data_IF_633482493867
#
_entry.id   IF_633482493867
#
_cell.length_a   1.000
_cell.length_b   1.000
_cell.length_c   1.000
_cell.angle_alpha   90.00
_cell.angle_beta   90.00
_cell.angle_gamma   90.00
#
_symmetry.space_group_name_H-M   'P 1'
#
loop_
_entity.id
_entity.type
_entity.pdbx_description
1 polymer ?
#
# COMPACT_ATOMS: atom_id res chain seq x y z
N UNK A 1 -35.05 3.77 -69.32
CA UNK A 1 -34.25 4.60 -68.41
C UNK A 1 -34.78 4.77 -67.37
N UNK A 2 -35.04 4.31 -66.21
CA UNK A 2 -35.95 4.80 -64.71
C UNK A 2 -34.44 4.14 -64.14
N UNK A 3 -33.74 4.94 -63.78
CA UNK A 3 -32.44 4.55 -63.05
C UNK A 3 -32.27 3.97 -61.51
N UNK A 4 -31.62 2.76 -61.01
CA UNK A 4 -31.63 1.97 -60.01
C UNK A 4 -31.48 2.93 -58.60
N UNK A 5 -31.74 2.65 -57.94
CA UNK A 5 -31.92 2.71 -56.55
C UNK A 5 -30.22 2.41 -55.89
N UNK A 6 -29.23 3.36 -55.78
CA UNK A 6 -27.94 3.54 -55.56
C UNK A 6 -28.22 3.70 -54.00
N UNK A 7 -28.30 2.64 -53.00
CA UNK A 7 -28.12 2.70 -51.98
C UNK A 7 -26.76 2.74 -51.69
N UNK A 8 -26.34 4.42 -51.24
CA UNK A 8 -25.12 4.12 -50.80
C UNK A 8 -25.04 3.75 -49.26
N UNK A 9 -24.41 2.94 -49.14
CA UNK A 9 -23.96 2.08 -47.87
C UNK A 9 -22.71 3.01 -47.10
N UNK A 10 -23.72 3.70 -46.09
CA UNK A 10 -22.79 4.43 -44.49
C UNK A 10 -21.94 3.12 -44.00
N UNK A 11 -20.81 2.73 -44.54
CA UNK A 11 -19.81 2.14 -44.01
C UNK A 11 -19.36 2.80 -42.62
N UNK A 12 -20.35 3.54 -41.71
CA UNK A 12 -19.45 3.77 -40.54
C UNK A 12 -18.65 2.75 -40.36
N UNK A 13 -17.30 2.82 -40.53
CA UNK A 13 -16.20 2.02 -39.69
C UNK A 13 -15.92 3.07 -37.97
N UNK A 14 -16.53 2.56 -37.18
CA UNK A 14 -16.69 3.06 -35.48
C UNK A 14 -15.46 2.13 -35.35
N UNK A 15 -14.38 2.08 -35.83
CA UNK A 15 -12.88 1.67 -35.29
C UNK A 15 -13.05 2.24 -33.32
N UNK A 16 -14.17 2.16 -32.66
CA UNK A 16 -13.83 2.01 -31.52
C UNK A 16 -12.01 1.38 -31.13
N UNK A 17 -11.20 1.85 -31.14
CA UNK A 17 -9.79 1.45 -30.70
C UNK A 17 -10.37 1.77 -29.41
N UNK A 18 -10.69 0.76 -28.70
CA UNK A 18 -10.19 0.34 -26.68
C UNK A 18 -8.74 1.08 -26.47
N UNK A 19 -8.63 2.23 -26.10
CA UNK A 19 -7.52 3.15 -25.90
C UNK A 19 -6.34 2.16 -25.76
N UNK A 20 -6.05 1.26 -26.00
CA UNK A 20 -5.47 0.01 -25.62
C UNK A 20 -4.24 0.29 -27.00
N UNK A 21 -2.85 0.47 -26.72
CA UNK A 21 -2.48 0.24 -27.94
C UNK A 21 -1.82 -1.71 -28.53
N UNK A 22 -1.17 -1.78 -29.54
CA UNK A 22 -1.39 -3.12 -29.93
C UNK A 22 -0.30 -3.72 -29.33
N UNK A 23 0.65 -3.17 -29.04
CA UNK A 23 1.91 -3.32 -28.66
C UNK A 23 2.12 -2.75 -27.29
N UNK A 24 2.58 -3.33 -26.09
CA UNK A 24 3.63 -2.50 -25.16
C UNK A 24 4.70 -3.79 -24.10
N UNK A 25 5.41 -2.82 -23.86
CA UNK A 25 6.65 -3.69 -23.20
C UNK A 25 6.31 -4.22 -21.93
N UNK A 26 5.46 -3.65 -21.21
CA UNK A 26 5.02 -4.43 -20.06
C UNK A 26 3.53 -4.38 -19.82
N UNK A 27 2.70 -5.72 -19.34
CA UNK A 27 1.57 -5.56 -19.89
C UNK A 27 1.46 -5.81 -17.82
N UNK A 28 0.52 -5.18 -17.27
CA UNK A 28 0.06 -5.57 -15.60
C UNK A 28 -1.00 -5.58 -15.82
N UNK A 29 -1.10 -6.58 -15.27
CA UNK A 29 -2.51 -7.63 -15.33
C UNK A 29 -3.23 -7.05 -13.37
N UNK A 30 -4.16 -6.52 -13.40
CA UNK A 30 -5.04 -5.76 -12.26
C UNK A 30 -4.82 -5.15 -11.34
N UNK A 31 -5.62 -4.00 -11.57
CA UNK A 31 -5.54 -2.45 -10.42
C UNK A 31 -5.34 -2.35 -9.47
N UNK A 32 -5.44 -3.09 -8.93
CA UNK A 32 -5.08 -2.95 -7.20
C UNK A 32 -3.95 -2.90 -6.74
N UNK A 33 -3.37 -2.32 -5.35
CA UNK A 33 -2.37 -1.78 -4.95
C UNK A 33 -1.19 -1.90 -5.70
N UNK A 34 -1.23 -3.30 -5.59
CA UNK A 34 0.31 -4.09 -5.88
C UNK A 34 0.18 -3.69 -7.64
N UNK A 35 -0.86 -3.95 -8.22
CA UNK A 35 -0.69 -3.57 -9.79
C UNK A 35 0.02 -2.23 -9.90
N UNK A 36 -0.58 -1.29 -9.43
CA UNK A 36 -1.01 0.12 -9.65
C UNK A 36 0.29 0.75 -9.02
N UNK A 37 1.26 0.07 -7.59
CA UNK A 37 2.64 0.07 -7.68
C UNK A 37 3.59 0.14 -8.48
N UNK A 38 3.66 -1.41 -9.10
CA UNK A 38 4.55 -1.69 -9.94
C UNK A 38 4.49 -0.37 -10.91
N UNK A 39 3.09 0.09 -11.40
CA UNK A 39 3.24 0.75 -12.86
C UNK A 39 4.05 1.95 -12.60
N UNK A 40 3.52 2.50 -11.16
CA UNK A 40 4.44 3.95 -10.71
C UNK A 40 5.79 3.62 -10.35
N UNK A 41 6.31 2.47 -9.95
CA UNK A 41 7.80 2.33 -9.91
C UNK A 41 8.52 2.45 -11.74
N UNK A 42 7.42 1.22 -12.70
CA UNK A 42 8.28 1.40 -13.90
C UNK A 42 8.15 3.02 -14.55
N UNK A 43 7.60 3.48 -14.59
CA UNK A 43 7.56 4.99 -15.06
C UNK A 43 7.87 5.95 -14.53
N UNK A 44 8.34 5.53 -13.01
CA UNK A 44 9.55 6.66 -12.23
C UNK A 44 10.53 5.91 -12.70
N UNK A 45 10.97 4.62 -13.49
CA UNK A 45 12.26 4.55 -13.87
C UNK A 45 12.46 4.89 -15.50
N UNK A 46 11.30 5.53 -15.88
CA UNK A 46 11.35 6.31 -17.31
C UNK A 46 10.61 5.09 -18.55
N UNK A 47 9.95 3.82 -17.76
CA UNK A 47 9.21 3.63 -18.58
C UNK A 47 8.29 4.22 -19.40
N UNK A 48 7.88 4.12 -20.41
CA UNK A 48 6.33 4.74 -21.37
C UNK A 48 5.86 3.98 -21.63
N UNK A 49 6.04 3.07 -22.30
CA UNK A 49 5.40 1.39 -22.72
C UNK A 49 5.10 0.64 -21.82
N UNK A 50 3.86 0.72 -20.68
CA UNK A 50 3.76 0.18 -19.78
C UNK A 50 2.40 0.45 -19.50
N UNK A 51 1.30 -0.87 -19.65
CA UNK A 51 0.14 -1.04 -19.96
C UNK A 51 -0.13 -1.63 -18.02
N UNK A 52 -1.39 -1.14 -18.02
CA UNK A 52 -2.27 -1.81 -16.92
C UNK A 52 -3.24 -2.12 -17.08
N UNK A 53 -4.24 -3.35 -16.74
CA UNK A 53 -5.06 -3.76 -17.44
C UNK A 53 -6.04 -4.49 -16.27
N UNK A 54 -6.90 -3.27 -16.04
CA UNK A 54 -8.01 -4.39 -14.95
C UNK A 54 -9.21 -4.47 -15.57
N UNK A 55 -9.97 -5.69 -14.99
CA UNK A 55 -11.18 -5.82 -15.37
C UNK A 55 -12.27 -4.94 -15.14
N UNK A 56 -12.55 -4.48 -13.89
CA UNK A 56 -13.59 -3.55 -13.59
C UNK A 56 -12.62 -2.33 -13.19
N UNK A 57 -13.00 -1.90 -11.84
CA UNK A 57 -12.46 -0.42 -11.27
C UNK A 57 -11.17 -0.09 -10.58
N UNK A 58 -10.29 0.52 -10.25
CA UNK A 58 -9.19 0.01 -9.69
C UNK A 58 -9.31 0.05 -8.26
N UNK A 59 -9.04 -0.65 -7.60
CA UNK A 59 -8.98 -1.34 -6.55
C UNK A 59 -10.02 -2.21 -5.71
N UNK A 60 -10.87 -2.41 -7.03
CA UNK A 60 -12.39 -3.01 -7.05
C UNK A 60 -12.15 -4.82 -6.26
N UNK A 61 -10.40 -5.02 -6.25
CA UNK A 61 -10.41 -6.21 -5.49
C UNK A 61 -10.18 -6.25 -4.26
N UNK A 62 -8.93 -6.68 -3.39
CA UNK A 62 -8.92 -6.66 -2.39
C UNK A 62 -8.43 -5.47 -1.86
N UNK A 63 -8.03 -4.15 -2.55
CA UNK A 63 -7.62 -3.30 -2.06
C UNK A 63 -8.68 -2.27 -0.85
N UNK A 64 -9.92 -1.93 -1.79
CA UNK A 64 -10.91 -0.88 -1.09
C UNK A 64 -11.15 -1.52 0.06
N UNK A 65 -11.15 -2.68 0.39
CA UNK A 65 -11.57 -3.09 1.90
C UNK A 65 -10.81 -3.41 2.56
N UNK A 66 -9.41 -2.59 2.52
CA UNK A 66 -8.42 -2.97 3.64
C UNK A 66 -8.39 -2.19 4.60
N UNK A 67 -8.30 -2.70 5.68
CA UNK A 67 -8.06 -1.73 6.75
C UNK A 67 -7.12 -0.24 6.96
N UNK A 68 -6.01 -0.32 5.88
CA UNK A 68 -5.45 0.80 5.77
C UNK A 68 -4.17 0.47 6.67
N UNK A 69 -3.55 -0.29 7.07
CA UNK A 69 -2.87 -0.10 8.55
C UNK A 69 -1.58 -0.15 7.51
N UNK A 70 -0.58 0.76 7.82
CA UNK A 70 1.10 0.78 7.24
C UNK A 70 1.89 0.51 8.30
N UNK A 71 2.23 -0.86 8.32
CA UNK A 71 3.79 -0.88 9.70
C UNK A 71 4.91 -1.83 9.16
N UNK A 72 5.45 -2.11 9.75
CA UNK A 72 7.17 -2.35 9.31
C UNK A 72 6.92 -3.55 10.67
N UNK A 73 6.38 -3.16 11.88
CA UNK A 73 6.32 -4.02 12.69
C UNK A 73 6.19 -5.38 12.44
N UNK A 74 6.75 -6.00 12.95
CA UNK A 74 6.70 -7.97 12.79
C UNK A 74 7.23 -8.65 11.39
N UNK A 75 7.83 -7.98 10.85
CA UNK A 75 8.68 -8.66 9.98
C UNK A 75 9.58 -9.87 10.37
N UNK A 76 10.23 -10.89 9.46
CA UNK A 76 10.91 -12.33 10.43
C UNK A 76 12.07 -11.75 9.33
N UNK A 77 12.44 -11.35 8.02
CA UNK A 77 13.40 -11.33 7.50
C UNK A 77 14.18 -9.94 7.23
N UNK A 78 15.21 -9.62 6.86
CA UNK A 78 15.15 -8.40 5.91
C UNK A 78 14.80 -7.58 4.71
N UNK A 79 14.62 -8.62 4.06
CA UNK A 79 13.69 -8.26 2.81
C UNK A 79 12.60 -8.04 3.03
N UNK A 80 12.29 -8.57 3.89
CA UNK A 80 10.72 -7.82 4.55
C UNK A 80 10.83 -6.41 5.29
N UNK A 81 11.34 -6.66 6.05
CA UNK A 81 11.23 -5.24 6.91
C UNK A 81 11.90 -4.42 5.71
N UNK A 82 12.62 -4.49 4.79
CA UNK A 82 13.03 -3.68 3.83
C UNK A 82 12.07 -2.78 3.18
N UNK A 83 11.45 -3.90 2.37
CA UNK A 83 9.82 -3.69 1.86
C UNK A 83 9.14 -2.75 2.47
N UNK A 84 8.74 -3.25 3.88
CA UNK A 84 8.09 -2.22 4.77
C UNK A 84 7.94 -0.87 4.85
N UNK A 85 9.27 -1.00 5.31
CA UNK A 85 10.00 0.50 5.74
C UNK A 85 10.19 1.09 4.43
N UNK A 86 10.24 0.48 3.48
CA UNK A 86 10.60 1.58 1.94
C UNK A 86 8.95 1.54 1.90
N UNK A 87 8.13 1.06 1.82
CA UNK A 87 6.35 1.05 1.53
C UNK A 87 5.77 2.33 2.30
N UNK A 88 6.37 1.92 3.58
CA UNK A 88 5.79 3.25 4.37
C UNK A 88 6.34 4.97 4.56
N UNK A 89 7.78 4.34 3.96
CA UNK A 89 8.79 5.70 3.21
C UNK A 89 8.11 6.58 1.91
N UNK A 90 7.62 5.79 1.41
CA UNK A 90 6.85 6.15 -0.26
C UNK A 90 5.32 6.54 0.15
N UNK A 91 4.56 6.45 1.24
CA UNK A 91 3.52 6.84 1.42
C UNK A 91 3.83 8.58 2.19
N UNK A 92 5.19 8.35 2.91
CA UNK A 92 5.00 9.96 3.42
C UNK A 92 5.41 10.99 2.30
N UNK A 93 6.03 11.11 1.51
CA UNK A 93 6.31 11.97 0.15
C UNK A 93 5.17 11.45 -1.30
N UNK A 94 4.32 9.95 -1.27
CA UNK A 94 3.45 9.82 -2.81
C UNK A 94 2.71 11.51 -2.87
N UNK A 95 2.09 12.14 -1.90
CA UNK A 95 1.32 12.91 -1.85
C UNK A 95 1.83 14.52 -2.03
N UNK A 96 3.36 14.92 -2.14
CA UNK A 96 4.15 15.82 -2.69
C UNK A 96 4.39 15.50 -4.04
N UNK A 97 5.15 13.87 -4.43
CA UNK A 97 5.30 13.67 -5.40
C UNK A 97 4.14 13.90 -6.66
N UNK A 98 3.03 13.29 -6.18
CA UNK A 98 1.65 12.93 -7.38
C UNK A 98 0.78 13.94 -7.03
N UNK A 99 0.78 15.24 -6.15
CA UNK A 99 0.11 15.93 -5.96
C UNK A 99 -1.31 15.42 -5.58
N UNK A 100 -1.88 13.98 -5.13
CA UNK A 100 -2.54 13.20 -4.53
C UNK A 100 -2.38 12.70 -3.24
N UNK A 101 -3.42 12.76 -2.10
CA UNK A 101 -3.14 12.44 -1.16
C UNK A 101 -3.74 11.28 -1.07
N UNK A 102 -3.01 10.44 -0.06
CA UNK A 102 -2.96 9.00 0.33
C UNK A 102 -4.01 8.80 1.37
N UNK A 103 -3.88 9.94 2.36
CA UNK A 103 -5.06 9.53 3.01
C UNK A 103 -3.93 9.45 4.79
N UNK A 104 -2.53 9.12 4.61
CA UNK A 104 -1.71 8.65 5.06
C UNK A 104 -1.55 9.49 6.51
N UNK A 105 -1.68 9.11 7.73
CA UNK A 105 -1.61 9.13 8.78
C UNK A 105 -0.40 8.16 9.99
N UNK A 106 0.67 8.72 10.13
CA UNK A 106 1.67 8.79 11.08
C UNK A 106 0.63 8.38 12.43
N UNK A 107 0.21 7.70 12.60
CA UNK A 107 -0.82 8.13 14.42
C UNK A 107 0.05 7.16 15.00
N UNK A 108 1.04 6.49 14.92
CA UNK A 108 2.19 5.10 14.97
C UNK A 108 1.01 3.82 15.49
N UNK A 109 1.87 3.26 15.73
CA UNK A 109 1.62 1.30 16.02
C UNK A 109 2.26 0.73 17.01
N UNK A 110 1.39 0.07 18.31
CA UNK A 110 1.51 -0.49 19.40
C UNK A 110 1.30 -2.23 19.42
N UNK A 111 2.53 -2.68 19.66
CA UNK A 111 2.03 -4.33 20.10
C UNK A 111 2.43 -4.65 21.49
N UNK A 112 1.53 -4.81 22.27
CA UNK A 112 1.67 -5.24 23.51
C UNK A 112 1.66 -6.51 24.27
N UNK A 113 2.76 -6.91 24.77
CA UNK A 113 2.66 -8.28 25.93
C UNK A 113 2.64 -8.06 27.06
N UNK A 114 1.40 -9.10 27.05
CA UNK A 114 0.81 -9.55 28.64
C UNK A 114 1.62 -10.81 28.93
N UNK A 115 2.43 -11.66 28.23
CA UNK A 115 3.11 -12.90 28.96
C UNK A 115 4.74 -12.68 28.80
N UNK A 116 5.34 -13.21 29.76
CA UNK A 116 7.11 -13.31 29.66
C UNK A 116 7.61 -13.61 28.09
N UNK A 117 6.96 -14.98 27.89
CA UNK A 117 7.07 -15.29 26.33
C UNK A 117 7.20 -14.47 25.21
N UNK A 118 6.02 -13.85 25.01
CA UNK A 118 5.44 -12.29 24.20
C UNK A 118 6.52 -11.28 24.48
N UNK A 119 7.02 -11.07 25.81
CA UNK A 119 7.63 -10.26 26.05
C UNK A 119 9.19 -10.03 25.31
N UNK A 120 10.12 -11.31 25.89
CA UNK A 120 11.12 -11.97 25.27
C UNK A 120 10.87 -11.93 23.53
N UNK A 121 10.19 -12.34 23.18
CA UNK A 121 9.80 -12.14 21.63
C UNK A 121 10.04 -10.91 21.05
N UNK A 122 8.92 -9.59 21.60
CA UNK A 122 9.14 -8.52 21.21
C UNK A 122 10.34 -7.74 21.55
N UNK A 123 11.24 -8.45 22.05
CA UNK A 123 12.47 -7.36 22.78
C UNK A 123 13.33 -8.44 21.25
N UNK A 124 13.54 -9.42 21.09
CA UNK A 124 13.77 -9.70 20.53
C UNK A 124 13.39 -9.23 18.79
N UNK A 125 12.43 -9.11 18.25
CA UNK A 125 12.19 -8.30 16.84
C UNK A 125 12.06 -7.07 16.98
N UNK A 126 12.30 -6.34 17.72
CA UNK A 126 12.49 -4.91 18.64
C UNK A 126 13.87 -4.60 17.98
N UNK A 127 15.24 -5.18 18.36
CA UNK A 127 16.88 -5.31 18.15
C UNK A 127 16.80 -5.96 16.53
N UNK A 128 15.94 -6.71 16.00
CA UNK A 128 16.02 -7.15 14.76
C UNK A 128 15.65 -5.80 14.10
N UNK A 129 14.44 -5.27 14.30
CA UNK A 129 14.10 -4.21 13.45
C UNK A 129 14.67 -2.92 13.73
N UNK A 130 16.02 -2.74 14.85
CA UNK A 130 16.81 -1.59 15.03
C UNK A 130 18.00 -1.75 14.06
N UNK A 131 17.85 -3.14 14.00
CA UNK A 131 19.30 -3.20 12.59
C UNK A 131 19.08 -2.72 11.28
N UNK A 132 17.25 -2.47 10.93
CA UNK A 132 17.39 -2.23 9.51
C UNK A 132 16.36 -0.90 9.56
N UNK A 133 16.75 0.15 10.92
CA UNK A 133 16.47 1.49 10.80
C UNK A 133 14.95 1.25 11.37
N UNK A 134 14.51 0.47 11.79
CA UNK A 134 13.15 0.87 12.60
C UNK A 134 13.32 1.00 14.11
N UNK A 135 12.79 2.20 14.58
CA UNK A 135 12.99 2.39 15.78
C UNK A 135 11.32 1.87 16.70
N UNK A 136 11.79 1.06 17.53
CA UNK A 136 10.97 0.29 18.29
C UNK A 136 10.81 0.57 19.57
N UNK A 137 10.18 1.52 20.49
CA UNK A 137 10.68 1.81 21.62
C UNK A 137 9.93 0.60 22.44
N UNK A 138 10.55 0.27 23.57
CA UNK A 138 10.12 -0.55 24.66
C UNK A 138 9.35 0.28 25.60
N UNK A 139 7.94 0.14 25.64
CA UNK A 139 7.24 1.15 26.86
C UNK A 139 6.64 0.19 27.86
N UNK A 140 6.48 1.00 29.15
CA UNK A 140 5.41 0.13 30.15
C UNK A 140 4.29 0.18 30.42
N UNK A 141 3.48 -0.45 30.93
CA UNK A 141 2.13 -0.95 30.88
C UNK A 141 1.13 0.71 30.79
N UNK A 142 2.25 1.68 31.84
CA UNK A 142 1.31 2.49 32.45
C UNK A 142 1.62 3.92 30.98
N UNK A 143 2.67 3.80 30.46
CA UNK A 143 3.28 4.66 29.41
C UNK A 143 1.79 4.24 28.10
N UNK A 144 1.15 3.10 28.22
CA UNK A 144 0.14 2.29 27.12
C UNK A 144 -0.99 3.48 27.43
N UNK A 145 -1.42 2.83 28.93
CA UNK A 145 -2.46 3.53 29.18
C UNK A 145 -2.31 4.90 29.23
N UNK A 146 -1.29 5.74 29.32
CA UNK A 146 -1.39 7.45 29.27
C UNK A 146 -1.18 7.73 27.69
N UNK A 147 -0.77 6.58 26.77
CA UNK A 147 -1.12 7.49 25.29
C UNK A 147 -2.43 6.68 24.71
N UNK A 148 -2.91 5.54 25.13
CA UNK A 148 -4.03 5.27 24.83
C UNK A 148 -5.27 4.90 25.90
N UNK A 149 -5.58 5.90 26.46
CA UNK A 149 -6.61 5.58 27.21
C UNK A 149 -7.58 4.90 27.78
N UNK A 150 -8.14 3.73 26.55
CA UNK A 150 -8.97 3.61 26.02
C UNK A 150 -8.97 2.08 26.30
N UNK A 151 -7.66 1.59 26.24
CA UNK A 151 -6.37 0.43 26.72
C UNK A 151 -6.62 -0.09 28.28
N UNK A 152 -7.03 -1.25 28.28
CA UNK A 152 -7.04 -1.74 29.69
C UNK A 152 -6.23 -2.75 29.75
N UNK A 153 -4.73 -1.79 30.47
CA UNK A 153 -3.19 -1.82 30.52
C UNK A 153 -3.42 -3.09 31.89
N UNK A 154 -3.86 -3.22 32.48
CA UNK A 154 -3.66 -3.56 33.83
C UNK A 154 -2.90 -5.21 33.83
N UNK A 155 -2.99 -6.19 32.49
CA UNK A 155 -2.04 -7.29 32.31
C UNK A 155 -0.90 -7.17 31.71
N UNK A 156 -0.86 -5.75 31.06
CA UNK A 156 0.51 -5.39 29.88
C UNK A 156 1.99 -5.42 30.81
N UNK A 157 2.88 -6.45 29.99
CA UNK A 157 4.23 -6.18 31.22
C UNK A 157 4.96 -5.67 30.11
N UNK A 158 5.11 -5.47 28.72
CA UNK A 158 5.64 -4.46 27.72
C UNK A 158 4.91 -4.19 26.50
N UNK A 159 5.10 -2.92 26.22
CA UNK A 159 4.78 -1.94 24.50
C UNK A 159 5.52 -2.04 23.97
N UNK A 160 5.49 -2.08 22.59
CA UNK A 160 7.08 -2.19 21.90
C UNK A 160 6.11 -0.92 20.83
N UNK A 161 6.23 0.04 20.85
CA UNK A 161 5.49 1.51 19.74
C UNK A 161 6.82 1.67 19.03
N UNK A 162 5.58 1.87 17.75
CA UNK A 162 6.73 2.66 16.63
C UNK A 162 5.74 3.62 16.12
N UNK A 163 6.48 5.05 16.47
CA UNK A 163 5.43 6.36 15.92
C UNK A 163 5.43 6.69 14.81
N UNK A 164 6.48 6.42 13.60
CA UNK A 164 5.97 7.11 12.61
C UNK A 164 5.21 5.88 11.44
N UNK A 165 4.62 4.71 11.99
CA UNK A 165 3.47 3.67 11.69
C UNK A 165 2.04 4.34 11.66
N UNK A 166 1.17 3.83 10.45
CA UNK A 166 -0.05 4.47 11.02
C UNK A 166 -0.89 3.76 10.00
N UNK A 167 -1.68 4.73 9.28
CA UNK A 167 -2.69 4.36 8.41
C UNK A 167 -2.84 5.08 7.33
N UNK A 168 -3.22 4.50 6.04
CA UNK A 168 -3.67 5.11 4.42
C UNK A 168 -5.08 5.06 4.38
N UNK A 169 -5.56 5.87 3.39
CA UNK A 169 -6.71 5.30 2.46
C UNK A 169 -6.56 4.40 1.74
N UNK A 170 -6.87 3.40 0.96
CA UNK A 170 -6.71 2.18 0.23
C UNK A 170 -7.16 2.89 -1.57
N UNK A 171 -8.74 3.71 -1.51
CA UNK A 171 -8.96 4.13 -2.32
C UNK A 171 -8.59 5.10 -2.63
#
# INVERSE_FOLDING_TARGET
MVDETDRSDVTSSTSSSSGVPDRARVVIIGGGVIGCSVAYHLAKLGWNDVVLLERDQLTSGTTWHAAGLVVSGGMTTEALAWMAKYSRDLFEVLEEETGLSTGFRPVGYLQTASTKERTHKLRREADFMALMGIDREEISGAEVAAMWPQVDAKDVIAGFFTANEGRADPT
#
